data_IF_049143236838
#
_entry.id   IF_049143236838
#
_cell.length_a   1.000
_cell.length_b   1.000
_cell.length_c   1.000
_cell.angle_alpha   90.00
_cell.angle_beta   90.00
_cell.angle_gamma   90.00
#
_symmetry.space_group_name_H-M   'P 1'
#
loop_
_entity.id
_entity.type
_entity.pdbx_description
1 polymer ?
#
# COMPACT_ATOMS: atom_id res chain seq x y z
N UNK A 1 -14.78 37.84 4.86
CA UNK A 1 -13.83 38.03 3.83
C UNK A 1 -14.20 36.68 2.83
N UNK A 2 -14.42 37.06 1.82
CA UNK A 2 -15.29 35.65 0.88
C UNK A 2 -14.10 35.22 -0.07
N UNK A 3 -12.86 34.66 0.45
CA UNK A 3 -12.02 34.24 -0.96
C UNK A 3 -13.03 32.97 -2.00
N UNK A 4 -12.86 33.86 -3.06
CA UNK A 4 -13.78 33.29 -4.20
C UNK A 4 -12.60 32.86 -4.71
N UNK A 5 -13.03 31.31 -4.66
CA UNK A 5 -11.77 30.29 -5.51
C UNK A 5 -12.33 30.74 -7.16
N UNK A 6 -10.92 31.18 -7.98
CA UNK A 6 -10.76 30.61 -9.36
C UNK A 6 -10.98 30.10 -10.22
N UNK A 7 -11.90 29.36 -10.01
CA UNK A 7 -12.17 28.39 -11.03
C UNK A 7 -12.22 28.80 -12.43
N UNK A 8 -11.78 28.25 -13.29
CA UNK A 8 -11.74 28.98 -14.53
C UNK A 8 -12.31 27.97 -15.41
N UNK A 9 -13.62 28.04 -16.20
CA UNK A 9 -14.38 27.22 -16.64
C UNK A 9 -13.71 26.83 -18.17
N UNK A 10 -12.47 25.82 -18.59
CA UNK A 10 -12.34 25.54 -19.57
C UNK A 10 -13.51 24.42 -20.40
N UNK A 11 -13.87 25.10 -21.24
CA UNK A 11 -14.79 24.74 -22.33
C UNK A 11 -14.76 23.29 -23.18
N UNK A 12 -15.37 22.49 -22.83
CA UNK A 12 -15.72 21.02 -23.50
C UNK A 12 -16.62 20.91 -24.64
N UNK A 13 -16.58 21.10 -25.92
CA UNK A 13 -17.45 20.78 -27.01
C UNK A 13 -17.41 19.74 -26.89
N UNK A 14 -18.64 19.39 -26.43
CA UNK A 14 -19.52 18.03 -26.83
C UNK A 14 -19.83 17.86 -28.00
N UNK A 15 -19.37 17.23 -28.95
CA UNK A 15 -20.21 16.58 -29.99
C UNK A 15 -20.95 15.57 -29.18
N UNK A 16 -22.34 15.57 -29.78
CA UNK A 16 -23.39 14.12 -29.36
C UNK A 16 -22.99 13.36 -30.56
N UNK A 17 -22.92 11.81 -30.26
CA UNK A 17 -23.36 10.94 -31.00
C UNK A 17 -23.64 9.67 -30.21
N UNK A 18 -24.78 9.53 -30.32
CA UNK A 18 -26.14 8.49 -29.00
C UNK A 18 -25.40 7.04 -30.16
N UNK A 19 -25.70 5.98 -29.01
CA UNK A 19 -25.80 4.52 -29.68
C UNK A 19 -26.87 4.29 -28.22
N UNK A 20 -27.56 3.20 -28.89
CA UNK A 20 -28.83 2.80 -27.98
C UNK A 20 -28.31 1.26 -27.22
N UNK A 21 -29.40 1.11 -26.17
CA UNK A 21 -29.22 -0.07 -25.05
C UNK A 21 -29.71 -0.97 -25.77
N UNK A 22 -28.62 -2.56 -26.17
CA UNK A 22 -29.27 -3.82 -25.69
C UNK A 22 -27.77 -4.20 -24.80
N UNK A 23 -28.52 -4.96 -23.44
CA UNK A 23 -29.81 -6.20 -23.80
C UNK A 23 -28.97 -7.37 -23.58
N UNK A 24 -28.51 -8.10 -22.91
CA UNK A 24 -28.76 -9.42 -22.30
C UNK A 24 -28.57 -9.87 -21.01
N UNK A 25 -29.00 -10.68 -20.45
CA UNK A 25 -29.00 -11.21 -19.19
C UNK A 25 -28.61 -12.59 -19.81
N UNK A 26 -27.52 -13.14 -18.71
CA UNK A 26 -26.62 -14.57 -18.75
C UNK A 26 -26.69 -15.19 -17.50
N UNK A 27 -27.56 -16.29 -17.89
CA UNK A 27 -28.35 -17.65 -17.12
C UNK A 27 -26.82 -18.16 -16.85
N UNK A 28 -26.59 -18.65 -15.32
CA UNK A 28 -25.60 -19.24 -14.88
C UNK A 28 -25.93 -20.84 -14.72
N UNK A 29 -25.70 -21.81 -15.04
CA UNK A 29 -26.35 -23.36 -14.71
C UNK A 29 -25.66 -24.15 -13.19
N UNK A 30 -26.49 -24.71 -13.14
CA UNK A 30 -26.10 -25.62 -11.43
C UNK A 30 -25.07 -26.08 -11.24
N UNK A 31 -24.70 -25.96 -9.95
CA UNK A 31 -23.68 -27.15 -9.53
C UNK A 31 -24.58 -28.08 -8.60
N UNK A 32 -23.83 -29.16 -9.20
CA UNK A 32 -24.57 -30.52 -8.90
C UNK A 32 -23.80 -31.35 -7.67
N UNK A 33 -24.87 -31.50 -6.92
CA UNK A 33 -24.20 -31.98 -5.46
C UNK A 33 -24.27 -33.45 -6.02
N UNK A 34 -22.76 -34.02 -5.52
CA UNK A 34 -21.88 -34.97 -5.38
C UNK A 34 -22.41 -35.85 -3.61
N UNK A 35 -23.24 -36.56 -3.79
CA UNK A 35 -23.33 -37.79 -2.75
C UNK A 35 -22.27 -38.43 -2.35
N UNK A 36 -22.34 -38.39 -0.74
CA UNK A 36 -21.49 -39.21 0.20
C UNK A 36 -21.81 -40.84 -0.14
N UNK A 37 -21.44 -41.80 -1.01
CA UNK A 37 -21.53 -42.82 -1.12
C UNK A 37 -20.52 -43.89 -0.11
N UNK A 38 -21.05 -44.19 1.06
CA UNK A 38 -20.77 -45.15 1.87
C UNK A 38 -20.31 -46.34 1.80
N UNK A 39 -19.09 -46.92 1.74
CA UNK A 39 -18.69 -49.10 0.99
C UNK A 39 -18.56 -49.57 2.84
N UNK A 40 -19.01 -49.78 3.16
CA UNK A 40 -18.64 -50.88 4.06
C UNK A 40 -18.62 -52.47 3.52
N UNK A 41 -17.44 -53.28 3.72
CA UNK A 41 -16.44 -54.52 2.65
C UNK A 41 -15.63 -55.03 3.32
N UNK A 42 -16.04 -55.95 4.33
CA UNK A 42 -15.26 -57.19 5.05
C UNK A 42 -15.54 -57.99 3.93
N UNK A 43 -14.73 -58.47 3.29
CA UNK A 43 -14.89 -60.25 2.82
C UNK A 43 -13.31 -60.65 3.14
N UNK A 44 -13.31 -61.85 3.48
CA UNK A 44 -12.08 -62.68 4.04
C UNK A 44 -11.48 -63.49 3.07
N UNK A 45 -10.25 -64.29 3.14
CA UNK A 45 -9.71 -65.47 2.57
C UNK A 45 -9.97 -65.76 1.04
N UNK A 46 -9.22 -65.96 0.40
CA UNK A 46 -8.41 -67.24 -0.21
C UNK A 46 -6.98 -67.58 -0.60
N UNK A 47 -6.69 -68.60 0.57
CA UNK A 47 -5.42 -69.03 0.14
C UNK A 47 -5.44 -70.34 -0.96
N UNK A 48 -4.99 -70.32 -2.05
CA UNK A 48 -4.43 -71.40 -2.39
C UNK A 48 -3.58 -70.97 -3.28
N UNK A 49 -1.67 -72.24 -3.62
CA UNK A 49 -1.09 -71.52 -4.43
C UNK A 49 -1.50 -72.20 -5.79
N UNK A 50 -0.09 -72.01 -6.81
CA UNK A 50 0.98 -72.86 -7.54
C UNK A 50 1.42 -71.78 -8.36
N UNK A 51 2.75 -71.77 -8.57
CA UNK A 51 3.88 -71.90 -9.58
C UNK A 51 3.60 -71.34 -10.86
N UNK A 52 3.75 -70.41 -11.42
CA UNK A 52 4.95 -70.22 -12.54
C UNK A 52 5.69 -69.31 -12.78
N UNK A 53 7.19 -69.80 -12.34
CA UNK A 53 8.27 -69.21 -11.89
C UNK A 53 8.58 -68.71 -13.61
N UNK A 54 8.36 -67.51 -14.25
CA UNK A 54 8.72 -67.01 -15.03
C UNK A 54 10.18 -65.99 -15.03
N UNK A 55 11.29 -67.26 -14.78
CA UNK A 55 12.29 -66.86 -14.87
C UNK A 55 13.32 -66.03 -16.07
N UNK A 56 12.71 -64.55 -16.29
CA UNK A 56 13.56 -63.52 -17.21
C UNK A 56 14.75 -62.68 -16.41
N UNK A 57 15.93 -63.02 -16.58
CA UNK A 57 16.90 -62.14 -16.18
C UNK A 57 18.35 -63.20 -15.19
N UNK A 58 19.04 -63.66 -16.21
CA UNK A 58 20.26 -63.88 -16.56
C UNK A 58 20.70 -63.18 -15.80
N UNK A 59 21.12 -63.33 -14.29
CA UNK A 59 22.46 -63.08 -14.12
C UNK A 59 23.80 -62.18 -14.63
N UNK A 60 23.52 -61.16 -14.99
CA UNK A 60 24.19 -59.79 -14.92
C UNK A 60 24.39 -59.75 -13.80
N UNK A 61 25.54 -59.06 -12.99
CA UNK A 61 25.85 -58.49 -11.58
C UNK A 61 24.78 -57.77 -11.96
N UNK A 62 23.43 -57.65 -10.76
CA UNK A 62 22.72 -56.59 -10.58
C UNK A 62 23.34 -55.52 -9.35
N UNK A 63 24.58 -54.80 -9.64
CA UNK A 63 24.89 -53.75 -8.84
C UNK A 63 23.14 -53.38 -8.39
N UNK A 64 23.09 -53.86 -6.99
CA UNK A 64 21.51 -53.53 -6.43
C UNK A 64 21.46 -52.37 -6.32
N UNK A 65 20.83 -51.11 -7.34
CA UNK A 65 21.30 -49.87 -7.04
C UNK A 65 20.40 -49.84 -5.71
N UNK A 66 21.47 -49.21 -4.85
CA UNK A 66 21.04 -49.10 -3.16
C UNK A 66 20.34 -47.32 -3.21
N UNK A 67 18.92 -47.52 -3.38
CA UNK A 67 18.36 -46.75 -3.44
C UNK A 67 17.97 -45.90 -2.36
N UNK A 68 18.47 -44.61 -1.51
CA UNK A 68 18.17 -44.11 -0.62
C UNK A 68 17.23 -43.01 -0.89
N UNK A 69 15.67 -43.61 -0.15
CA UNK A 69 14.57 -42.53 -0.86
C UNK A 69 15.26 -41.05 -0.30
N UNK A 70 14.56 -39.75 -0.76
CA UNK A 70 14.75 -38.39 -0.75
C UNK A 70 13.85 -37.92 0.17
N UNK A 71 13.63 -37.57 1.70
CA UNK A 71 12.58 -37.32 2.74
C UNK A 71 11.37 -35.86 1.42
N UNK A 72 10.52 -36.43 1.37
CA UNK A 72 10.09 -35.07 1.02
C UNK A 72 9.55 -33.59 1.40
N UNK A 73 10.25 -33.54 2.83
CA UNK A 73 10.53 -32.38 3.66
C UNK A 73 11.64 -31.32 3.11
N UNK A 74 12.65 -32.21 2.08
CA UNK A 74 13.23 -31.37 1.65
C UNK A 74 13.50 -30.69 0.71
N UNK A 75 12.54 -30.88 -0.33
CA UNK A 75 12.00 -30.38 -1.63
C UNK A 75 10.85 -29.03 -1.25
N UNK A 76 10.38 -29.67 -0.36
CA UNK A 76 9.70 -28.92 0.54
C UNK A 76 10.27 -27.34 0.75
N UNK A 77 11.14 -28.01 1.79
CA UNK A 77 11.87 -26.65 2.63
C UNK A 77 12.48 -25.83 1.53
N UNK A 78 12.70 -26.14 0.55
CA UNK A 78 13.62 -25.81 -0.25
C UNK A 78 12.61 -24.99 -1.58
N UNK A 79 11.18 -25.39 -1.86
CA UNK A 79 10.69 -24.19 -2.37
C UNK A 79 10.21 -23.56 -1.41
N UNK A 80 10.28 -23.32 0.02
CA UNK A 80 9.63 -22.50 0.76
C UNK A 80 11.15 -21.41 0.97
N UNK A 81 12.19 -21.83 0.99
CA UNK A 81 13.24 -20.95 1.12
C UNK A 81 13.66 -20.13 -0.70
N UNK A 82 12.85 -20.66 -2.02
CA UNK A 82 13.36 -19.75 -2.87
C UNK A 82 11.83 -18.69 -2.71
N UNK A 83 10.26 -19.23 -2.51
CA UNK A 83 9.48 -18.51 -2.70
C UNK A 83 9.61 -17.02 -1.60
N UNK A 84 10.34 -17.54 -0.76
CA UNK A 84 11.01 -16.56 0.57
C UNK A 84 11.54 -15.84 -0.08
N UNK A 85 12.46 -15.46 -1.29
CA UNK A 85 13.31 -14.38 -1.98
C UNK A 85 12.45 -13.28 -1.75
N UNK A 86 10.89 -13.81 -2.18
CA UNK A 86 9.53 -12.89 -2.01
C UNK A 86 10.06 -11.80 -1.29
N UNK A 87 10.39 -11.89 0.15
CA UNK A 87 10.40 -11.03 1.42
C UNK A 87 10.88 -10.03 0.67
N UNK A 88 11.67 -9.91 0.11
CA UNK A 88 12.39 -8.31 -0.55
C UNK A 88 11.58 -7.76 -1.15
N UNK A 89 10.49 -8.22 -1.47
CA UNK A 89 9.21 -7.00 -1.91
C UNK A 89 8.34 -6.85 -1.28
N UNK A 90 7.97 -7.42 0.08
CA UNK A 90 6.65 -7.40 0.26
C UNK A 90 6.84 -8.85 1.86
N UNK A 91 5.55 -8.05 2.85
CA UNK A 91 5.59 -8.44 4.11
C UNK A 91 4.92 -9.86 3.62
N UNK A 92 4.25 -10.47 3.05
CA UNK A 92 4.06 -11.83 2.47
C UNK A 92 5.32 -13.00 2.25
N UNK A 93 5.95 -12.59 1.33
CA UNK A 93 7.59 -13.37 1.05
C UNK A 93 8.11 -13.68 2.29
N UNK A 94 7.64 -11.82 3.40
CA UNK A 94 8.76 -12.55 4.67
C UNK A 94 8.03 -13.01 5.13
N UNK A 95 6.61 -13.60 5.62
CA UNK A 95 6.16 -14.51 6.32
C UNK A 95 6.12 -16.12 5.66
N UNK A 96 6.04 -16.35 4.04
CA UNK A 96 6.24 -17.36 3.67
C UNK A 96 7.89 -17.54 4.08
N UNK A 97 9.11 -16.86 4.00
CA UNK A 97 10.26 -17.00 4.46
C UNK A 97 10.20 -17.37 6.20
N UNK A 98 9.50 -16.80 6.90
CA UNK A 98 9.32 -17.23 8.35
C UNK A 98 9.00 -18.96 8.32
N UNK A 99 8.01 -18.96 7.45
CA UNK A 99 7.45 -20.41 7.74
C UNK A 99 8.11 -21.44 7.49
N UNK A 100 8.92 -21.09 6.12
CA UNK A 100 10.40 -22.13 5.42
C UNK A 100 10.98 -21.97 6.67
N UNK A 101 11.69 -21.58 7.61
CA UNK A 101 12.85 -21.52 8.86
C UNK A 101 12.04 -22.89 9.51
N UNK A 102 10.90 -22.74 9.83
CA UNK A 102 10.00 -24.17 10.80
C UNK A 102 10.08 -24.98 10.38
N UNK A 103 9.72 -25.02 8.95
CA UNK A 103 9.80 -26.11 7.60
C UNK A 103 11.17 -26.65 7.56
N UNK A 104 12.24 -25.93 7.15
CA UNK A 104 13.37 -26.34 7.01
C UNK A 104 14.24 -26.69 8.28
N UNK A 105 13.99 -26.62 9.53
CA UNK A 105 14.09 -26.81 11.03
C UNK A 105 14.06 -28.64 11.19
N UNK A 106 12.41 -28.38 10.76
CA UNK A 106 11.62 -29.85 10.71
C UNK A 106 12.28 -30.92 10.35
N UNK A 107 12.83 -30.41 8.84
CA UNK A 107 13.61 -31.12 7.59
C UNK A 107 14.36 -31.93 7.90
N UNK A 108 15.39 -31.00 8.70
CA UNK A 108 16.95 -31.02 9.09
C UNK A 108 16.73 -31.99 10.07
N UNK A 109 16.44 -31.92 10.74
CA UNK A 109 15.83 -32.49 12.40
C UNK A 109 15.45 -34.13 12.22
N UNK A 110 14.32 -34.06 11.36
CA UNK A 110 14.14 -35.60 10.70
C UNK A 110 15.11 -36.11 10.28
N UNK A 111 15.57 -35.57 9.17
CA UNK A 111 16.92 -36.06 7.96
C UNK A 111 18.11 -36.85 8.99
N UNK A 112 18.22 -36.00 9.83
CA UNK A 112 19.18 -36.66 11.09
C UNK A 112 19.43 -37.56 12.36
N UNK A 113 17.54 -37.34 12.55
CA UNK A 113 16.97 -38.31 12.89
C UNK A 113 17.04 -40.10 12.43
N UNK A 114 16.62 -40.14 11.61
CA UNK A 114 16.73 -41.22 10.57
C UNK A 114 17.43 -41.83 10.29
N UNK A 115 18.97 -41.33 10.87
CA UNK A 115 20.39 -42.35 10.88
C UNK A 115 20.78 -42.61 9.55
N UNK A 116 20.38 -42.24 8.00
CA UNK A 116 20.87 -42.60 7.11
C UNK A 116 20.18 -42.69 6.33
N UNK A 117 19.11 -43.20 6.56
CA UNK A 117 17.69 -43.96 5.78
C UNK A 117 16.96 -43.10 4.87
N UNK A 118 17.24 -41.74 5.00
CA UNK A 118 16.50 -40.97 4.12
C UNK A 118 18.05 -39.76 3.92
N UNK A 119 18.13 -39.60 2.05
CA UNK A 119 19.10 -38.52 1.94
C UNK A 119 17.79 -36.96 2.10
N UNK A 120 18.42 -36.38 1.26
CA UNK A 120 18.24 -34.77 1.47
C UNK A 120 19.01 -33.57 1.85
N UNK A 121 19.63 -33.64 2.79
CA UNK A 121 20.21 -32.99 3.94
C UNK A 121 20.48 -31.42 3.38
N UNK A 122 21.08 -31.37 2.08
CA UNK A 122 21.60 -30.50 1.48
C UNK A 122 20.42 -29.36 0.59
N UNK A 123 19.30 -30.21 0.55
CA UNK A 123 18.31 -29.41 -0.19
C UNK A 123 17.64 -28.84 0.94
N UNK A 124 17.51 -29.58 2.35
CA UNK A 124 16.67 -28.74 3.17
C UNK A 124 17.61 -27.51 3.91
N UNK A 125 18.55 -28.02 3.87
CA UNK A 125 19.97 -27.04 4.81
C UNK A 125 20.06 -25.89 3.61
N UNK A 126 19.93 -26.06 2.04
CA UNK A 126 19.87 -24.94 1.56
C UNK A 126 19.13 -24.14 1.43
N UNK A 127 17.32 -24.93 1.56
CA UNK A 127 16.76 -23.80 2.06
C UNK A 127 15.98 -23.49 3.15
N UNK A 128 16.74 -23.99 4.59
CA UNK A 128 16.76 -23.27 5.72
C UNK A 128 17.71 -22.40 5.37
N UNK A 129 19.01 -22.14 4.52
CA UNK A 129 19.86 -20.75 4.66
C UNK A 129 19.12 -20.00 4.39
N UNK A 130 18.18 -20.04 2.75
CA UNK A 130 17.82 -19.11 2.07
C UNK A 130 16.59 -18.88 3.02
N UNK A 131 15.54 -19.29 3.51
CA UNK A 131 14.74 -19.01 4.60
C UNK A 131 15.65 -17.53 5.73
N UNK A 132 16.63 -18.39 6.39
CA UNK A 132 17.22 -17.63 7.53
C UNK A 132 17.28 -16.09 6.74
N UNK A 133 18.15 -16.25 5.95
CA UNK A 133 18.71 -14.78 5.17
C UNK A 133 17.86 -14.29 4.27
N UNK A 134 16.77 -14.18 3.41
CA UNK A 134 15.72 -13.99 3.28
C UNK A 134 15.47 -13.11 4.00
N UNK A 135 14.59 -13.76 5.31
CA UNK A 135 13.71 -13.22 6.36
C UNK A 135 14.50 -12.26 7.04
N UNK A 136 15.88 -12.57 7.44
CA UNK A 136 16.85 -11.33 8.40
C UNK A 136 16.91 -10.34 7.31
N UNK A 137 17.62 -10.35 6.16
CA UNK A 137 18.03 -8.96 5.50
C UNK A 137 16.50 -8.34 4.72
N UNK A 138 15.36 -9.23 4.46
CA UNK A 138 14.48 -8.45 4.18
C UNK A 138 13.46 -7.47 5.25
N UNK A 139 13.73 -8.25 6.29
CA UNK A 139 13.47 -7.60 7.69
C UNK A 139 14.11 -6.20 8.13
N UNK A 140 15.65 -6.28 7.59
CA UNK A 140 16.46 -5.02 7.90
C UNK A 140 16.21 -4.16 6.76
N UNK A 141 15.67 -4.80 5.71
CA UNK A 141 15.73 -3.67 4.05
C UNK A 141 14.98 -3.11 4.36
N UNK A 142 13.64 -3.87 5.07
CA UNK A 142 12.18 -2.61 5.20
C UNK A 142 12.18 -1.94 6.62
N UNK A 143 12.62 -2.37 7.70
CA UNK A 143 13.26 -1.66 8.66
C UNK A 143 13.90 -0.26 8.21
N UNK A 144 14.94 -0.20 7.92
CA UNK A 144 15.51 0.60 6.87
C UNK A 144 15.13 1.31 5.78
N UNK A 145 14.28 1.25 5.13
CA UNK A 145 12.96 1.78 4.47
C UNK A 145 12.14 2.66 5.33
N UNK A 146 11.56 2.45 6.24
CA UNK A 146 11.05 2.78 7.68
C UNK A 146 11.30 3.68 8.15
N UNK A 147 12.65 3.46 8.60
CA UNK A 147 13.37 4.63 9.01
C UNK A 147 13.68 5.95 8.64
N UNK A 148 14.17 5.52 7.03
CA UNK A 148 14.51 6.76 6.27
C UNK A 148 13.70 7.56 5.37
N UNK A 149 12.38 6.47 5.55
CA UNK A 149 11.27 7.37 4.75
C UNK A 149 10.57 8.81 5.53
N UNK A 150 10.96 9.40 6.08
CA UNK A 150 10.61 10.37 7.31
C UNK A 150 11.64 11.10 6.79
N UNK A 151 11.56 12.65 5.77
CA UNK A 151 12.39 13.25 6.29
C UNK A 151 12.81 14.18 7.50
N UNK A 152 14.38 14.34 7.87
CA UNK A 152 14.21 15.25 9.27
C UNK A 152 13.89 16.23 9.40
N UNK A 153 13.63 16.39 10.63
CA UNK A 153 12.84 17.12 11.54
C UNK A 153 11.24 17.37 11.07
N UNK A 154 10.35 15.94 10.10
CA UNK A 154 9.36 15.49 10.33
C UNK A 154 9.06 14.62 11.35
N UNK A 155 7.79 14.76 11.95
CA UNK A 155 6.92 13.97 12.71
C UNK A 155 6.25 12.82 11.90
N UNK A 156 6.00 11.58 12.16
CA UNK A 156 5.77 10.75 11.48
C UNK A 156 4.17 10.55 12.05
N UNK A 157 3.04 10.95 11.28
CA UNK A 157 1.87 10.73 12.05
C UNK A 157 0.78 9.85 11.01
N UNK A 158 0.29 9.45 11.91
CA UNK A 158 -0.84 8.24 11.07
C UNK A 158 -2.15 8.84 11.04
N UNK A 159 -2.47 9.36 9.43
CA UNK A 159 -3.74 10.12 9.20
C UNK A 159 -4.67 9.68 9.81
N UNK A 160 -5.11 8.26 9.57
CA UNK A 160 -6.13 7.24 9.77
C UNK A 160 -6.62 7.41 11.32
N UNK A 161 -5.41 7.55 12.17
CA UNK A 161 -4.99 6.39 13.37
C UNK A 161 -5.33 7.95 14.26
N UNK A 162 -4.41 9.40 14.03
CA UNK A 162 -4.15 10.27 15.05
C UNK A 162 -4.81 11.48 14.39
N UNK A 163 -5.60 11.45 13.37
CA UNK A 163 -6.31 12.67 13.10
C UNK A 163 -7.79 12.46 12.48
N UNK A 164 -8.40 10.96 11.49
CA UNK A 164 -9.07 11.39 11.36
C UNK A 164 -10.34 10.44 12.53
N UNK A 165 -9.90 9.38 12.84
CA UNK A 165 -10.31 8.46 14.36
C UNK A 165 -10.82 9.39 15.34
N UNK A 166 -9.80 10.17 15.27
CA UNK A 166 -9.60 11.63 16.57
C UNK A 166 -10.68 12.49 16.30
N UNK A 167 -11.88 12.17 16.01
CA UNK A 167 -13.15 13.18 15.75
C UNK A 167 -13.21 14.16 17.17
N UNK A 168 -13.74 15.49 16.09
CA UNK A 168 -13.84 16.58 17.18
C UNK A 168 -14.46 16.06 18.27
N UNK A 169 -14.13 17.19 19.52
CA UNK A 169 -14.88 17.43 20.68
C UNK A 169 -15.76 18.10 20.90
N UNK A 170 -17.45 18.22 20.98
CA UNK A 170 -17.56 19.25 21.35
C UNK A 170 -17.46 19.38 23.19
N UNK A 171 -17.41 20.85 23.14
CA UNK A 171 -17.71 21.31 24.46
C UNK A 171 -18.34 22.84 24.76
N UNK A 172 -19.44 22.85 25.38
CA UNK A 172 -20.20 23.88 25.57
C UNK A 172 -20.93 24.62 24.34
N UNK A 173 -21.40 23.35 23.11
CA UNK A 173 -21.64 23.39 21.74
C UNK A 173 -20.66 23.91 20.56
N UNK A 174 -19.36 24.75 21.28
CA UNK A 174 -18.40 24.79 20.13
C UNK A 174 -17.20 23.24 19.76
N UNK A 175 -17.04 23.28 18.54
CA UNK A 175 -16.29 22.45 17.99
C UNK A 175 -14.77 22.63 18.64
N UNK A 176 -13.95 21.60 19.27
CA UNK A 176 -12.96 21.80 19.47
C UNK A 176 -12.38 20.36 18.66
N UNK A 177 -10.71 20.40 19.13
CA UNK A 177 -10.18 19.52 18.11
C UNK A 177 -9.44 18.55 19.75
N UNK A 178 -9.54 17.02 19.16
CA UNK A 178 -9.05 16.46 20.01
C UNK A 178 -7.58 16.73 20.81
N UNK A 179 -7.16 16.45 21.85
CA UNK A 179 -5.89 16.86 22.42
C UNK A 179 -4.79 16.01 22.06
N UNK A 180 -5.07 15.16 21.57
CA UNK A 180 -3.82 14.18 20.50
C UNK A 180 -3.49 14.87 19.55
N UNK A 181 -4.56 15.38 18.82
CA UNK A 181 -4.86 15.92 17.58
C UNK A 181 -3.92 17.35 17.26
N UNK A 182 -4.38 18.73 18.61
CA UNK A 182 -4.37 19.48 18.90
C UNK A 182 -2.29 19.27 19.06
N UNK A 183 -1.97 18.26 19.91
CA UNK A 183 -0.73 18.44 20.25
C UNK A 183 0.19 18.01 18.62
N UNK A 184 -0.41 18.05 17.46
CA UNK A 184 0.47 17.85 16.13
C UNK A 184 0.07 18.67 15.48
N UNK A 185 -0.53 19.91 15.55
CA UNK A 185 -1.04 20.85 14.91
C UNK A 185 0.28 22.11 15.25
N UNK A 186 0.55 22.54 14.09
CA UNK A 186 1.61 23.81 14.02
C UNK A 186 3.14 23.03 13.87
N UNK A 187 3.11 22.07 13.78
CA UNK A 187 4.11 21.28 13.68
C UNK A 187 4.65 20.61 12.64
N UNK A 188 5.77 20.50 11.88
CA UNK A 188 5.91 20.03 10.75
C UNK A 188 5.98 17.97 11.01
N UNK A 189 4.82 18.02 10.09
CA UNK A 189 4.23 16.18 10.01
C UNK A 189 5.15 16.02 8.43
N UNK A 190 4.98 14.05 8.81
CA UNK A 190 4.81 13.58 7.51
C UNK A 190 3.76 12.46 7.60
N UNK A 191 2.36 12.66 6.56
CA UNK A 191 1.38 11.94 6.68
C UNK A 191 1.29 11.04 5.16
N UNK A 192 0.76 10.15 5.21
CA UNK A 192 0.25 9.50 4.02
C UNK A 192 -1.23 9.49 4.01
N UNK A 193 -1.88 9.44 2.58
CA UNK A 193 -3.34 9.62 2.28
C UNK A 193 -3.42 9.05 0.89
N UNK A 194 -4.49 9.73 0.64
CA UNK A 194 -5.09 9.33 -1.03
C UNK A 194 -4.78 10.66 -1.60
N UNK A 195 -4.34 10.99 -2.78
CA UNK A 195 -4.72 12.45 -3.59
C UNK A 195 -6.06 11.89 -4.34
N UNK A 196 -6.67 13.38 -4.08
CA UNK A 196 -7.81 13.50 -4.97
C UNK A 196 -7.20 14.95 -5.58
N UNK A 197 -6.82 14.50 -6.94
CA UNK A 197 -6.63 15.58 -7.79
C UNK A 197 -8.08 16.14 -8.39
N UNK A 198 -8.63 17.60 -8.22
CA UNK A 198 -9.85 17.84 -8.80
C UNK A 198 -10.10 17.31 -10.34
N UNK A 199 -9.03 17.98 -11.42
CA UNK A 199 -9.13 17.89 -12.51
C UNK A 199 -7.84 18.15 -13.44
N UNK A 200 -6.94 17.83 -12.66
CA UNK A 200 -5.12 18.21 -13.58
C UNK A 200 -4.97 17.09 -13.21
N UNK A 201 -4.06 16.55 -14.51
CA UNK A 201 -2.96 15.50 -14.07
C UNK A 201 -1.55 15.88 -13.84
N UNK A 202 -1.43 16.95 -14.21
CA UNK A 202 0.12 17.32 -13.79
C UNK A 202 -0.23 19.34 -13.24
N UNK A 203 1.53 20.12 -12.98
CA UNK A 203 1.23 21.23 -12.60
C UNK A 203 -0.19 21.47 -10.86
N UNK A 204 0.13 20.21 -10.80
CA UNK A 204 -1.19 20.44 -9.01
C UNK A 204 -0.38 21.55 -8.28
N UNK A 205 -1.31 22.32 -8.03
CA UNK A 205 -0.71 23.21 -6.35
C UNK A 205 -1.32 22.72 -5.35
N UNK A 206 -2.53 22.15 -5.94
CA UNK A 206 -3.41 21.70 -4.31
C UNK A 206 -4.09 21.06 -4.86
N UNK A 207 -4.34 20.03 -3.62
CA UNK A 207 -5.08 18.63 -4.05
C UNK A 207 -5.64 18.89 -2.54
N UNK A 208 -6.29 17.68 -2.84
CA UNK A 208 -7.05 17.05 -1.55
C UNK A 208 -6.25 15.66 -1.00
N UNK A 209 -5.99 15.58 0.27
CA UNK A 209 -5.14 14.21 0.79
C UNK A 209 -6.42 13.91 1.26
N UNK A 210 -6.69 12.76 1.22
CA UNK A 210 -7.97 11.73 1.70
C UNK A 210 -7.01 10.88 2.65
N UNK A 211 -8.43 10.16 3.46
CA UNK A 211 -8.27 9.48 4.56
C UNK A 211 -8.01 7.84 3.83
N UNK A 212 -8.87 7.57 2.91
CA UNK A 212 -9.00 6.23 2.15
C UNK A 212 -9.76 6.79 0.50
N UNK A 213 -9.78 5.44 -0.17
CA UNK A 213 -9.90 6.11 -1.46
C UNK A 213 -11.51 5.49 -1.99
N UNK A 214 -11.89 5.48 -0.77
CA UNK A 214 -13.65 4.77 -0.58
C UNK A 214 -14.88 5.69 -0.94
N UNK A 215 -14.37 6.57 0.07
CA UNK A 215 -15.37 8.03 0.48
C UNK A 215 -15.76 8.90 -0.93
N UNK A 216 -14.62 9.73 -1.08
CA UNK A 216 -14.52 10.60 -1.89
C UNK A 216 -14.49 10.13 -3.71
N UNK A 217 -14.37 8.79 -3.77
CA UNK A 217 -14.44 8.31 -5.46
C UNK A 217 -15.83 8.13 -6.24
N UNK A 218 -16.52 7.60 -5.20
CA UNK A 218 -18.02 6.43 -4.70
C UNK A 218 -18.79 7.96 -4.86
N UNK A 219 -18.85 9.18 -5.01
CA UNK A 219 -19.88 10.23 -4.55
C UNK A 219 -20.66 10.66 -3.27
N UNK A 220 -20.10 9.76 -1.62
CA UNK A 220 -19.67 10.15 -0.85
C UNK A 220 -19.27 11.50 -1.05
N UNK A 221 -19.88 12.68 0.76
CA UNK A 221 -19.11 13.88 1.16
C UNK A 221 -18.02 13.06 1.78
N UNK A 222 -16.83 13.35 1.76
CA UNK A 222 -16.15 12.65 2.53
C UNK A 222 -16.07 14.27 4.39
N UNK A 223 -16.08 13.82 5.67
CA UNK A 223 -16.25 14.22 7.33
C UNK A 223 -15.00 15.18 7.07
N UNK A 224 -15.91 16.45 7.76
CA UNK A 224 -14.64 17.41 8.01
C UNK A 224 -12.95 17.16 8.72
N UNK A 225 -13.20 15.69 9.03
CA UNK A 225 -11.53 15.36 9.44
C UNK A 225 -11.54 13.82 8.97
N UNK A 226 -11.89 13.39 7.44
CA UNK A 226 -11.11 12.70 6.83
C UNK A 226 -10.75 13.22 4.99
N UNK A 227 -10.55 14.06 5.11
CA UNK A 227 -9.69 15.29 4.19
C UNK A 227 -8.68 16.52 4.91
N UNK A 228 -7.43 16.41 4.13
CA UNK A 228 -6.81 17.74 4.35
C UNK A 228 -6.62 18.22 2.94
N UNK A 229 -7.12 19.84 3.47
CA UNK A 229 -6.26 20.57 1.63
C UNK A 229 -5.18 20.56 2.19
N UNK A 230 -4.57 20.29 0.68
CA UNK A 230 -2.82 20.45 0.57
C UNK A 230 -2.52 21.63 -0.25
N UNK A 231 -1.30 22.79 0.03
CA UNK A 231 -1.03 23.47 -0.93
C UNK A 231 0.03 23.84 -0.61
N UNK A 232 0.83 23.44 -2.09
CA UNK A 232 1.90 23.47 -2.52
C UNK A 232 3.04 24.95 -2.32
N UNK A 233 3.56 25.67 -1.76
CA UNK A 233 4.14 26.71 -1.74
C UNK A 233 4.65 27.58 -2.96
N UNK A 234 4.51 28.85 -3.06
CA UNK A 234 5.24 29.46 -4.38
C UNK A 234 6.57 29.67 -3.71
N UNK A 235 7.22 30.09 -5.01
CA UNK A 235 9.20 30.28 -4.86
C UNK A 235 9.34 31.79 -4.93
N UNK A 236 10.54 32.38 -5.03
CA UNK A 236 10.80 33.39 -5.38
C UNK A 236 12.15 33.11 -6.60
N UNK A 237 12.63 32.11 -6.75
CA UNK A 237 13.17 31.63 -7.61
C UNK A 237 13.04 30.30 -7.80
N UNK A 238 13.22 29.77 -8.79
CA UNK A 238 13.55 28.21 -9.37
C UNK A 238 14.72 26.98 -8.50
N UNK A 239 15.91 28.10 -7.83
CA UNK A 239 16.73 28.02 -7.27
C UNK A 239 16.28 27.02 -5.47
N UNK A 240 15.24 28.23 -5.34
CA UNK A 240 14.83 27.93 -3.46
C UNK A 240 13.73 26.42 -3.42
N UNK A 241 14.04 25.98 -4.62
CA UNK A 241 13.37 24.49 -4.41
C UNK A 241 13.61 23.57 -3.30
N UNK A 242 12.71 23.39 -2.47
CA UNK A 242 13.53 22.73 -0.82
C UNK A 242 14.06 21.53 -1.35
N UNK A 243 15.28 20.88 -0.30
CA UNK A 243 16.11 19.81 -0.77
C UNK A 243 15.28 18.49 -0.88
N UNK A 244 14.03 18.36 -0.09
CA UNK A 244 13.41 17.23 -0.13
C UNK A 244 12.35 17.03 -1.11
N UNK A 245 11.95 18.11 -2.30
CA UNK A 245 11.40 18.12 -3.23
C UNK A 245 11.97 17.32 -3.80
N UNK A 246 13.62 17.50 -4.23
CA UNK A 246 13.90 16.97 -5.27
C UNK A 246 13.97 15.43 -5.50
N UNK A 247 13.69 14.73 -4.12
CA UNK A 247 13.75 13.53 -4.09
C UNK A 247 12.62 13.13 -4.96
N UNK A 248 11.33 13.56 -4.99
CA UNK A 248 10.10 13.51 -5.26
C UNK A 248 9.95 13.38 -6.79
N UNK A 249 10.24 12.54 -7.61
CA UNK A 249 10.31 12.53 -9.43
C UNK A 249 8.88 12.53 -9.55
N UNK A 250 7.73 13.18 -9.07
CA UNK A 250 6.75 14.11 -9.68
C UNK A 250 6.44 15.50 -9.25
N UNK A 251 7.36 16.14 -8.52
CA UNK A 251 7.70 17.23 -8.28
C UNK A 251 8.31 17.80 -9.40
N UNK A 252 7.67 18.98 -9.48
CA UNK A 252 8.31 19.80 -10.81
C UNK A 252 8.01 21.31 -10.51
N UNK A 253 8.97 22.51 -10.87
CA UNK A 253 8.68 24.12 -10.70
C UNK A 253 8.48 24.68 -11.69
N UNK A 254 7.53 25.18 -11.69
CA UNK A 254 6.97 26.19 -12.89
C UNK A 254 7.01 27.96 -12.62
N UNK A 255 7.56 28.57 -13.99
CA UNK A 255 7.36 30.01 -13.69
C UNK A 255 5.61 30.05 -14.01
N UNK A 256 5.39 31.13 -13.07
CA UNK A 256 3.44 32.05 -13.08
C UNK A 256 3.92 32.61 -14.01
N UNK A 257 2.84 32.46 -15.21
CA UNK A 257 2.62 33.33 -16.02
C UNK A 257 2.18 34.92 -15.37
N UNK A 258 2.06 35.58 -16.82
CA UNK A 258 2.18 37.02 -16.06
C UNK A 258 0.80 37.53 -15.79
N UNK A 259 -0.12 37.01 -16.71
CA UNK A 259 -1.50 36.92 -16.15
C UNK A 259 -1.85 36.81 -14.40
N UNK A 260 -1.36 35.67 -14.50
CA UNK A 260 -1.67 35.03 -12.93
C UNK A 260 -0.57 35.63 -11.38
N UNK A 261 0.27 36.22 -12.31
CA UNK A 261 1.23 37.04 -11.38
C UNK A 261 0.88 38.23 -11.03
N UNK A 262 -0.03 39.02 -11.89
CA UNK A 262 -1.15 40.58 -11.91
C UNK A 262 -1.89 40.25 -10.86
N UNK A 263 -2.65 38.82 -10.63
CA UNK A 263 -4.07 38.27 -9.61
C UNK A 263 -3.05 38.63 -8.50
N UNK A 264 -2.29 37.52 -8.25
CA UNK A 264 -0.94 37.35 -7.21
C UNK A 264 -0.92 38.47 -6.47
N UNK A 265 -0.18 39.51 -7.36
CA UNK A 265 0.34 40.62 -6.77
C UNK A 265 -1.13 41.49 -5.85
N UNK A 266 -1.73 41.51 -6.41
CA UNK A 266 -2.49 42.09 -5.46
C UNK A 266 -3.30 41.56 -4.05
N UNK A 267 -2.81 40.26 -3.63
CA UNK A 267 -2.82 39.33 -2.53
C UNK A 267 -1.56 40.28 -2.07
N UNK A 268 -1.47 40.54 -0.50
CA UNK A 268 -0.43 40.78 -0.12
C UNK A 268 1.00 39.72 0.10
N UNK A 269 0.27 38.64 0.09
CA UNK A 269 1.43 37.74 0.62
C UNK A 269 2.12 37.62 -0.15
N UNK A 270 1.93 37.36 -1.61
CA UNK A 270 2.75 36.62 -2.84
C UNK A 270 2.78 37.67 -4.05
N UNK A 271 3.45 39.48 -3.08
CA UNK A 271 4.19 40.38 -3.96
C UNK A 271 5.35 39.76 -4.82
N UNK A 272 5.98 38.64 -4.25
CA UNK A 272 7.61 38.78 -4.52
C UNK A 272 8.21 37.16 -5.46
N UNK A 273 6.65 36.54 -5.63
CA UNK A 273 6.95 34.79 -6.04
C UNK A 273 6.46 34.65 -6.79
N UNK A 274 7.75 34.20 -8.34
CA UNK A 274 8.08 34.27 -9.66
C UNK A 274 7.38 32.96 -10.21
N UNK A 275 7.92 31.89 -9.13
CA UNK A 275 7.71 30.33 -9.48
C UNK A 275 6.92 29.93 -8.31
N UNK A 276 6.33 28.83 -9.09
CA UNK A 276 5.12 27.83 -8.10
C UNK A 276 5.94 26.14 -8.10
N UNK A 277 5.70 25.74 -7.15
CA UNK A 277 6.17 24.38 -6.87
C UNK A 277 4.55 23.66 -6.92
N UNK A 278 4.83 22.86 -8.16
CA UNK A 278 3.67 21.96 -8.25
C UNK A 278 4.16 20.29 -8.50
N UNK A 279 3.05 19.64 -8.21
CA UNK A 279 3.07 18.13 -9.12
C UNK A 279 2.08 17.61 -9.87
N UNK A 280 2.57 16.25 -10.45
CA UNK A 280 1.97 15.60 -10.81
C UNK A 280 0.89 14.87 -9.95
N UNK A 281 -0.53 14.43 -10.66
CA UNK A 281 -1.84 13.44 -9.98
C UNK A 281 -1.01 12.29 -9.53
N UNK A 282 -1.18 11.37 -8.36
CA UNK A 282 -0.68 9.80 -8.64
C UNK A 282 -1.87 9.48 -8.00
N UNK A 283 -1.93 7.98 -9.18
CA UNK A 283 -2.89 7.14 -8.94
C UNK A 283 -2.85 6.15 -7.44
N UNK A 284 -2.96 6.76 -6.64
CA UNK A 284 -2.60 5.86 -5.28
C UNK A 284 -2.38 6.65 -3.83
N UNK A 285 -1.50 6.01 -3.04
CA UNK A 285 -1.33 6.68 -1.72
C UNK A 285 -0.52 7.37 -2.03
N UNK A 286 -0.08 8.71 -1.43
CA UNK A 286 0.69 9.34 -1.79
C UNK A 286 1.32 9.72 0.03
N UNK A 287 2.62 10.47 0.36
CA UNK A 287 3.22 10.82 1.06
C UNK A 287 3.13 12.05 1.19
N UNK A 288 3.05 13.35 2.15
CA UNK A 288 3.16 14.70 2.20
C UNK A 288 4.01 15.16 3.38
N UNK A 289 4.72 15.94 3.26
CA UNK A 289 5.59 16.57 4.18
C UNK A 289 5.44 18.35 4.55
N UNK A 290 5.01 18.75 5.39
CA UNK A 290 4.37 19.98 5.60
C UNK A 290 4.10 20.49 6.90
N UNK A 291 3.86 21.82 6.91
CA UNK A 291 3.02 22.09 8.31
C UNK A 291 1.50 21.83 8.35
N UNK A 292 1.43 21.52 9.61
CA UNK A 292 -0.52 20.72 9.67
C UNK A 292 -1.19 21.57 10.40
N UNK A 293 -1.98 22.59 9.98
CA UNK A 293 -2.88 23.22 10.55
C UNK A 293 -4.58 22.97 10.62
N UNK A 294 -5.25 23.55 11.62
CA UNK A 294 -6.14 23.42 12.26
C UNK A 294 -7.03 24.55 11.82
N UNK A 295 -8.86 24.74 11.34
CA UNK A 295 -9.07 25.66 11.50
C UNK A 295 -10.73 25.33 12.23
N UNK A 296 -10.33 25.26 13.39
CA UNK A 296 -11.95 24.75 13.88
C UNK A 296 -13.40 25.63 13.86
N UNK A 297 -13.17 27.08 13.58
CA UNK A 297 -14.73 27.57 13.01
C UNK A 297 -14.62 27.35 11.76
N UNK A 298 -13.83 26.84 10.99
CA UNK A 298 -14.89 26.44 9.49
C UNK A 298 -15.72 25.88 9.15
N UNK A 299 -16.33 26.72 8.88
CA UNK A 299 -18.12 26.36 8.34
C UNK A 299 -19.08 27.15 9.27
N UNK A 300 -18.34 27.78 10.48
CA UNK A 300 -19.53 27.98 11.80
C UNK A 300 -20.33 29.53 10.98
N UNK A 301 -21.39 29.50 11.24
CA UNK A 301 -22.15 30.49 10.58
C UNK A 301 -22.85 30.13 8.82
N UNK A 302 -22.49 29.07 8.29
CA UNK A 302 -23.11 28.28 7.45
C UNK A 302 -24.13 27.75 7.66
N UNK A 303 -24.71 26.73 6.76
CA UNK A 303 -25.99 25.61 6.40
C UNK A 303 -25.54 24.63 7.67
N UNK A 304 -26.26 23.88 8.12
CA UNK A 304 -25.63 23.06 9.67
C UNK A 304 -25.15 21.82 8.82
N UNK A 305 -24.98 21.25 7.36
CA UNK A 305 -24.55 20.51 6.49
C UNK A 305 -22.99 21.36 6.28
N UNK A 306 -22.88 22.08 6.16
CA UNK A 306 -21.91 23.03 5.55
C UNK A 306 -20.53 22.45 6.60
N UNK A 307 -20.91 22.69 8.00
CA UNK A 307 -20.32 22.50 9.37
C UNK A 307 -19.54 21.27 9.32
N UNK A 308 -20.25 20.41 8.96
CA UNK A 308 -19.96 18.67 8.89
C UNK A 308 -18.62 18.58 7.73
N UNK A 309 -18.75 19.35 6.37
CA UNK A 309 -18.04 19.24 5.43
C UNK A 309 -16.86 20.32 5.42
N UNK A 310 -16.98 21.08 6.27
CA UNK A 310 -16.39 22.47 6.05
C UNK A 310 -14.86 22.12 5.75
N UNK A 311 -13.69 22.60 5.19
CA UNK A 311 -12.11 22.04 5.51
C UNK A 311 -11.50 23.05 6.77
N UNK A 312 -11.66 21.98 7.93
CA UNK A 312 -11.04 22.12 8.49
C UNK A 312 -9.20 21.99 8.78
N UNK A 313 -8.85 20.85 8.60
CA UNK A 313 -7.55 20.98 8.11
C UNK A 313 -6.50 20.95 7.16
N UNK A 314 -5.76 21.78 7.57
CA UNK A 314 -4.82 22.36 6.07
C UNK A 314 -3.77 22.20 5.90
N UNK A 315 -2.46 21.58 4.79
CA UNK A 315 -1.58 21.64 5.10
C UNK A 315 -0.62 22.52 3.90
N UNK A 316 0.17 23.72 4.77
CA UNK A 316 0.56 24.47 4.20
C UNK A 316 1.53 24.57 4.04
N UNK A 317 2.94 24.94 2.49
CA UNK A 317 4.11 25.31 2.62
C UNK A 317 4.70 23.20 2.58
N UNK A 318 3.68 22.97 1.79
CA UNK A 318 4.67 21.30 1.45
C UNK A 318 5.18 21.37 0.56
N UNK A 319 6.68 21.04 1.18
CA UNK A 319 7.92 20.60 0.82
C UNK A 319 7.50 19.04 -0.17
N UNK A 320 7.54 18.09 0.15
CA UNK A 320 7.22 17.04 -0.41
C UNK A 320 6.05 16.49 -1.02
N UNK A 321 5.96 15.72 -2.23
CA UNK A 321 4.71 15.10 -2.21
C UNK A 321 5.13 13.69 -2.97
N UNK A 322 5.42 12.47 -2.53
CA UNK A 322 5.34 11.21 -3.26
C UNK A 322 5.01 9.91 -3.44
N UNK A 323 4.99 9.24 -4.23
CA UNK A 323 4.34 8.32 -4.13
C UNK A 323 5.03 7.50 -3.16
N UNK A 324 3.53 6.69 -2.12
CA UNK A 324 4.09 6.04 -0.73
C UNK A 324 3.70 4.70 -1.44
N UNK A 325 4.28 3.29 -1.42
CA UNK A 325 3.85 2.49 -1.78
C UNK A 325 3.53 1.46 -0.80
N UNK A 326 3.76 1.70 0.93
CA UNK A 326 3.45 1.45 2.02
C UNK A 326 2.46 1.89 2.94
N UNK A 327 1.69 1.33 3.61
CA UNK A 327 0.78 1.44 4.16
C UNK A 327 1.44 2.34 5.53
N UNK A 328 0.88 3.02 6.63
CA UNK A 328 1.30 2.53 7.81
C UNK A 328 0.89 1.77 8.87
#
# INVERSE_FOLDING_TARGET
MTEQILERPLQANADASGVPASGSAAYLPGVGVQNASLVDGATAVNESPVSNAVAWGSTSEAEDLDYVPVSPWAPIALCMGLLGLTGFIGLFGLYVAFFGIFVGVGAVRQIRSSGGFVKGTWMATLGLVLSICSFGLGSAKMSYEYQHEVPEGYQRVNFQKNVAEKQFVFVGGYRKLDPEVAAVIGKKVYLKGFMYATQANDGLRQFILLKDNGECCFGGKPKAHDYIIVTLPFLKSASDRPAISKRAGGMSVIEIPEADRKQLALSKDYQQEDYQLVTRAFTGMVAVAGVLEADVRAGEGGPPDDFDYAPVYKMNNVELVEEAWTRF
#
